data_IF_942410353428
#
_entry.id   IF_942410353428
#
_cell.length_a   1.000
_cell.length_b   1.000
_cell.length_c   1.000
_cell.angle_alpha   90.00
_cell.angle_beta   90.00
_cell.angle_gamma   90.00
#
_symmetry.space_group_name_H-M   'P 1'
#
loop_
_entity.id
_entity.type
_entity.pdbx_description
1 polymer ?
#
# COMPACT_ATOMS: atom_id res chain seq x y z
N UNK A 1 -23.03 -7.89 32.20
CA UNK A 1 -24.16 -7.35 31.94
C UNK A 1 -23.22 -6.93 30.36
N UNK A 2 -23.89 -7.97 29.45
CA UNK A 2 -23.69 -7.66 27.64
C UNK A 2 -23.86 -6.23 27.44
N UNK A 3 -22.47 -5.67 26.85
CA UNK A 3 -22.51 -4.75 25.88
C UNK A 3 -22.63 -5.34 24.32
N UNK A 4 -22.93 -5.90 24.18
CA UNK A 4 -23.74 -5.58 22.62
C UNK A 4 -23.65 -4.63 21.72
N UNK A 5 -22.46 -4.32 21.28
CA UNK A 5 -22.46 -3.10 20.57
C UNK A 5 -23.87 -3.21 19.68
N UNK A 6 -24.91 -2.63 19.52
CA UNK A 6 -25.57 -2.85 18.83
C UNK A 6 -25.55 -1.44 18.21
N UNK A 7 -24.88 -1.69 16.91
CA UNK A 7 -24.62 -0.71 15.82
C UNK A 7 -25.59 -1.36 14.87
N UNK A 8 -26.65 0.22 15.14
CA UNK A 8 -27.51 0.05 13.92
C UNK A 8 -27.11 0.63 12.76
N UNK A 9 -25.75 0.76 12.58
CA UNK A 9 -24.81 0.62 11.07
C UNK A 9 -23.72 -0.01 11.26
N UNK A 10 -22.91 -1.03 10.92
CA UNK A 10 -21.96 -1.82 10.49
C UNK A 10 -20.96 -1.07 9.94
N UNK A 11 -21.03 0.01 9.84
CA UNK A 11 -19.97 0.52 8.99
C UNK A 11 -19.03 1.80 10.10
N UNK A 12 -17.98 2.54 9.99
CA UNK A 12 -17.26 4.01 10.75
C UNK A 12 -16.86 4.51 9.50
N UNK A 13 -17.22 5.87 9.11
CA UNK A 13 -16.88 6.53 8.01
C UNK A 13 -16.97 8.17 8.86
N UNK A 14 -16.52 9.09 8.24
CA UNK A 14 -16.54 10.72 8.40
C UNK A 14 -17.84 11.04 8.24
N UNK A 15 -18.11 11.28 7.11
CA UNK A 15 -19.68 11.26 6.84
C UNK A 15 -20.24 10.73 5.56
N UNK A 16 -21.31 10.05 5.98
CA UNK A 16 -22.46 9.18 4.81
C UNK A 16 -23.17 10.30 3.93
N UNK A 17 -22.96 11.26 3.91
CA UNK A 17 -23.54 12.22 3.11
C UNK A 17 -22.59 12.16 2.45
N UNK A 18 -21.55 11.94 2.20
CA UNK A 18 -20.30 12.00 1.11
C UNK A 18 -20.59 10.93 -0.40
N UNK A 19 -21.28 10.15 0.36
CA UNK A 19 -21.49 8.99 -0.95
C UNK A 19 -22.23 9.78 -2.13
N UNK A 20 -22.67 10.54 -2.24
CA UNK A 20 -23.30 10.93 -3.75
C UNK A 20 -22.29 11.27 -4.36
N UNK A 21 -21.10 11.86 -3.57
CA UNK A 21 -20.28 12.25 -5.03
C UNK A 21 -19.12 11.19 -4.46
N UNK A 22 -18.68 10.65 -3.91
CA UNK A 22 -17.29 9.02 -3.95
C UNK A 22 -18.64 8.37 -5.31
N UNK A 23 -19.76 8.29 -5.02
CA UNK A 23 -20.22 7.18 -6.00
C UNK A 23 -20.04 8.24 -8.31
N UNK A 24 -19.79 9.50 -7.71
CA UNK A 24 -19.53 10.01 -9.20
C UNK A 24 -18.09 9.81 -9.85
N UNK A 25 -17.22 10.20 -8.44
CA UNK A 25 -15.85 9.53 -8.69
C UNK A 25 -15.60 8.40 -9.43
N UNK A 26 -16.28 7.30 -8.24
CA UNK A 26 -15.91 6.15 -8.70
C UNK A 26 -16.58 5.45 -10.01
N UNK A 27 -17.43 6.31 -10.70
CA UNK A 27 -18.06 6.06 -12.12
C UNK A 27 -17.30 6.72 -13.16
N UNK A 28 -16.32 8.10 -12.87
CA UNK A 28 -15.23 8.75 -13.22
C UNK A 28 -13.71 7.13 -13.22
N UNK A 29 -13.64 7.14 -12.63
CA UNK A 29 -12.51 6.08 -12.31
C UNK A 29 -12.49 4.42 -12.99
N UNK A 30 -14.12 4.07 -12.89
CA UNK A 30 -14.29 3.02 -13.76
C UNK A 30 -13.91 2.77 -15.12
N UNK A 31 -13.91 4.01 -15.68
CA UNK A 31 -13.50 4.35 -17.70
C UNK A 31 -11.85 4.50 -17.18
N UNK A 32 -11.33 4.55 -16.67
CA UNK A 32 -9.81 4.88 -16.22
C UNK A 32 -9.41 3.14 -15.56
N UNK A 33 -10.20 2.56 -15.23
CA UNK A 33 -9.63 1.23 -14.55
C UNK A 33 -10.35 -0.18 -15.56
N UNK A 34 -9.08 -0.15 -16.83
CA UNK A 34 -9.90 -1.21 -17.76
C UNK A 34 -9.33 -2.59 -17.57
N UNK A 35 -8.15 -2.64 -16.75
CA UNK A 35 -8.16 -4.05 -16.07
C UNK A 35 -8.49 -4.59 -15.45
N UNK A 36 -9.55 -3.96 -13.94
CA UNK A 36 -10.71 -4.31 -13.17
C UNK A 36 -12.21 -4.59 -14.18
N UNK A 37 -12.71 -3.75 -15.11
CA UNK A 37 -13.50 -3.63 -16.13
C UNK A 37 -13.63 -4.48 -16.82
N UNK A 38 -12.51 -5.22 -17.75
CA UNK A 38 -12.10 -6.64 -18.11
C UNK A 38 -12.51 -7.51 -17.19
N UNK A 39 -11.80 -7.77 -16.06
CA UNK A 39 -11.96 -8.83 -14.91
C UNK A 39 -13.55 -8.94 -14.90
N UNK A 40 -14.47 -7.95 -14.64
CA UNK A 40 -15.57 -7.98 -14.21
C UNK A 40 -16.93 -8.61 -15.69
N UNK A 41 -16.10 -7.66 -16.70
CA UNK A 41 -16.69 -8.78 -17.84
C UNK A 41 -16.87 -9.95 -18.15
N UNK A 42 -15.34 -10.49 -17.95
CA UNK A 42 -15.04 -11.69 -18.55
C UNK A 42 -15.75 -12.69 -16.79
N UNK A 43 -15.17 -12.45 -15.78
CA UNK A 43 -15.33 -13.33 -14.32
C UNK A 43 -16.85 -13.04 -13.86
N UNK A 44 -17.91 -12.40 -13.50
CA UNK A 44 -19.24 -11.72 -12.99
C UNK A 44 -19.86 -13.13 -13.24
N UNK A 45 -20.32 -13.37 -14.13
CA UNK A 45 -21.13 -14.97 -14.60
C UNK A 45 -20.71 -16.16 -14.32
N UNK A 46 -19.39 -16.11 -13.79
CA UNK A 46 -19.15 -17.20 -13.24
C UNK A 46 -19.01 -17.31 -11.50
N UNK A 47 -18.75 -16.07 -11.13
CA UNK A 47 -19.00 -15.88 -9.73
C UNK A 47 -17.71 -16.25 -8.74
N UNK A 48 -16.55 -16.47 -9.50
CA UNK A 48 -15.69 -17.29 -8.82
C UNK A 48 -15.54 -17.41 -7.76
N UNK A 49 -15.35 -15.91 -7.03
CA UNK A 49 -15.23 -15.76 -5.52
C UNK A 49 -16.62 -15.61 -4.65
N UNK A 50 -17.53 -16.68 -5.41
CA UNK A 50 -18.70 -17.03 -4.17
C UNK A 50 -17.97 -18.08 -3.30
N UNK A 51 -18.84 -17.12 -1.62
CA UNK A 51 -18.44 -18.00 -0.86
C UNK A 51 -17.16 -17.51 -0.19
N UNK A 52 -16.55 -16.63 -0.88
CA UNK A 52 -15.17 -15.75 -0.21
C UNK A 52 -16.08 -14.80 0.48
N UNK A 53 -14.71 -14.79 1.66
CA UNK A 53 -15.21 -13.50 2.71
C UNK A 53 -13.51 -12.78 3.19
N UNK A 54 -13.76 -11.67 2.33
CA UNK A 54 -12.79 -11.40 2.09
C UNK A 54 -12.45 -9.92 3.51
N UNK A 55 -11.68 -9.95 4.40
CA UNK A 55 -11.18 -9.14 5.34
C UNK A 55 -10.23 -8.24 4.09
N UNK A 56 -9.96 -6.74 3.84
CA UNK A 56 -9.00 -6.05 2.91
C UNK A 56 -8.87 -4.76 4.26
N UNK A 57 -7.61 -4.39 3.74
CA UNK A 57 -6.57 -3.84 5.05
C UNK A 57 -5.76 -3.14 3.75
N UNK A 58 -6.08 -1.92 2.96
CA UNK A 58 -5.65 -1.35 2.26
C UNK A 58 -6.05 0.09 1.76
N UNK A 59 -5.59 1.16 1.49
CA UNK A 59 -5.82 2.60 1.56
C UNK A 59 -7.27 2.21 1.25
N UNK A 60 -8.01 3.06 1.65
CA UNK A 60 -9.28 3.31 1.60
C UNK A 60 -9.67 4.71 0.45
N UNK A 61 -9.55 4.31 -1.02
CA UNK A 61 -9.75 5.52 -1.84
C UNK A 61 -10.53 4.88 -3.10
N UNK A 62 -11.32 6.18 -4.26
CA UNK A 62 -11.58 5.70 -5.03
C UNK A 62 -11.33 4.37 -5.87
N UNK A 63 -9.88 4.32 -6.07
CA UNK A 63 -9.82 2.95 -6.81
C UNK A 63 -9.91 1.88 -6.23
N UNK A 64 -9.77 1.63 -4.50
CA UNK A 64 -9.82 0.65 -3.78
C UNK A 64 -11.48 0.29 -4.04
N UNK A 65 -12.29 1.52 -3.71
CA UNK A 65 -13.51 1.12 -4.14
C UNK A 65 -13.92 0.83 -5.26
N UNK A 66 -13.56 0.58 -6.09
CA UNK A 66 -13.60 0.07 -8.10
C UNK A 66 -13.07 -1.08 -7.51
N UNK A 67 -12.05 -1.62 -6.50
CA UNK A 67 -11.60 -2.92 -6.34
C UNK A 67 -12.80 -3.91 -5.77
N UNK A 68 -12.89 -3.08 -4.68
CA UNK A 68 -13.76 -3.64 -3.70
C UNK A 68 -15.28 -4.40 -4.25
N UNK A 69 -15.99 -3.16 -5.43
CA UNK A 69 -17.19 -3.43 -6.16
C UNK A 69 -16.45 -4.73 -6.98
N UNK A 70 -15.34 -4.78 -7.58
CA UNK A 70 -15.01 -5.59 -8.65
C UNK A 70 -14.85 -7.11 -7.81
N UNK A 71 -14.54 -7.11 -6.68
CA UNK A 71 -14.40 -8.72 -5.63
C UNK A 71 -16.01 -8.68 -5.74
N UNK A 72 -16.91 -8.49 -5.17
CA UNK A 72 -18.47 -8.26 -5.25
C UNK A 72 -19.34 -8.43 -5.75
N UNK A 73 -18.49 -8.09 -7.16
CA UNK A 73 -19.20 -8.20 -8.40
C UNK A 73 -19.17 -9.89 -8.77
N UNK A 74 -17.78 -10.66 -8.51
CA UNK A 74 -17.41 -11.67 -8.63
C UNK A 74 -17.83 -12.58 -7.51
N UNK A 75 -18.75 -12.21 -6.41
CA UNK A 75 -19.35 -13.27 -5.27
C UNK A 75 -18.90 -13.01 -4.35
N UNK A 76 -17.56 -12.02 -4.20
CA UNK A 76 -17.28 -12.21 -2.81
C UNK A 76 -17.74 -11.63 -1.53
N UNK A 77 -18.22 -11.79 -0.67
CA UNK A 77 -18.28 -10.82 0.55
C UNK A 77 -17.29 -10.37 1.26
N UNK A 78 -17.72 -8.73 2.00
CA UNK A 78 -16.21 -8.02 2.16
C UNK A 78 -16.20 -6.54 2.83
N UNK A 79 -15.65 -7.10 3.93
CA UNK A 79 -15.15 -5.79 4.94
C UNK A 79 -13.83 -5.47 4.65
N UNK A 80 -13.46 -4.33 4.88
CA UNK A 80 -12.42 -3.34 5.05
C UNK A 80 -12.21 -2.04 5.86
N UNK A 81 -10.92 -2.20 5.79
CA UNK A 81 -10.20 -0.64 7.32
C UNK A 81 -9.00 -0.53 5.87
N UNK A 82 -9.10 0.75 6.15
CA UNK A 82 -7.52 1.24 5.55
C UNK A 82 -6.47 1.08 6.29
N UNK A 83 -5.36 0.73 5.61
CA UNK A 83 -3.75 0.20 5.87
C UNK A 83 -3.05 2.11 6.34
N UNK A 84 -3.48 2.89 6.14
CA UNK A 84 -2.87 3.68 6.44
C UNK A 84 -3.66 5.27 6.88
N UNK A 85 -3.30 6.02 8.34
CA UNK A 85 -4.35 7.04 8.93
C UNK A 85 -4.63 8.18 8.01
N UNK A 86 -3.96 8.18 6.94
CA UNK A 86 -4.07 9.49 6.10
C UNK A 86 -4.78 9.38 5.18
N UNK A 87 -4.36 8.35 4.27
CA UNK A 87 -4.76 7.68 3.02
C UNK A 87 -5.68 7.46 2.44
N UNK A 88 -6.77 7.02 3.67
CA UNK A 88 -8.84 7.44 3.25
C UNK A 88 -9.04 8.87 2.30
N UNK A 89 -10.01 8.13 1.62
CA UNK A 89 -10.32 9.53 0.58
C UNK A 89 -12.32 9.14 1.34
N UNK A 90 -12.85 10.05 2.35
CA UNK A 90 -13.79 9.85 3.17
C UNK A 90 -15.16 10.19 1.84
N UNK A 91 -14.99 10.12 1.14
CA UNK A 91 -16.21 10.76 0.16
C UNK A 91 -16.26 9.08 -0.56
N UNK A 92 -15.12 8.30 -0.86
CA UNK A 92 -15.10 6.70 -1.31
C UNK A 92 -15.18 5.94 -0.19
N UNK A 93 -14.97 6.00 0.89
CA UNK A 93 -15.49 5.27 1.79
C UNK A 93 -17.19 5.26 2.26
N UNK A 94 -17.95 6.48 2.18
CA UNK A 94 -19.06 6.72 2.33
C UNK A 94 -19.78 6.04 1.01
N UNK A 95 -19.49 5.72 -0.08
CA UNK A 95 -20.22 5.51 -1.18
C UNK A 95 -19.98 4.08 -1.21
N UNK A 96 -19.10 3.41 -0.73
CA UNK A 96 -19.03 1.83 -0.39
C UNK A 96 -20.03 1.38 0.44
N UNK A 97 -19.58 2.45 1.73
CA UNK A 97 -20.40 2.10 3.11
C UNK A 97 -22.24 2.29 2.51
N UNK A 98 -22.58 3.15 1.70
CA UNK A 98 -24.04 3.24 1.43
C UNK A 98 -24.15 2.25 0.41
N UNK A 99 -23.75 1.53 -0.16
CA UNK A 99 -23.65 0.10 -1.00
C UNK A 99 -23.65 -0.98 -0.58
N UNK A 100 -23.61 -0.69 1.44
CA UNK A 100 -23.89 -1.85 1.81
C UNK A 100 -22.84 -2.74 2.28
N UNK A 101 -21.43 -1.85 1.72
CA UNK A 101 -20.25 -3.09 2.19
C UNK A 101 -19.90 -2.50 3.71
N UNK A 102 -19.36 -3.18 4.61
CA UNK A 102 -18.86 -2.71 6.33
C UNK A 102 -17.29 -1.81 6.21
N UNK A 103 -17.27 -0.69 6.10
CA UNK A 103 -16.25 0.13 5.74
C UNK A 103 -15.69 0.47 7.07
N UNK A 104 -14.75 0.20 7.43
CA UNK A 104 -13.81 0.89 9.16
C UNK A 104 -12.41 1.70 8.45
N UNK A 105 -12.82 3.18 8.52
CA UNK A 105 -12.02 4.17 7.79
C UNK A 105 -12.24 5.27 7.51
N UNK A 106 -11.96 6.13 8.09
CA UNK A 106 -11.80 7.94 7.79
C UNK A 106 -10.21 8.09 7.88
N UNK A 107 -10.21 9.98 6.94
CA UNK A 107 -8.85 10.18 6.86
C UNK A 107 -9.21 10.89 8.50
N UNK A 108 -7.79 11.28 9.30
CA UNK A 108 -7.22 11.38 10.16
C UNK A 108 -7.88 10.41 11.73
N UNK A 109 -7.93 9.36 11.31
CA UNK A 109 -8.74 8.57 12.47
C UNK A 109 -7.13 8.48 13.56
N UNK A 110 -7.08 8.16 14.60
CA UNK A 110 -6.19 8.02 15.50
C UNK A 110 -5.54 6.26 15.49
N UNK A 111 -4.01 6.33 16.23
CA UNK A 111 -3.57 5.03 15.56
C UNK A 111 -4.49 3.87 16.79
N UNK A 112 -5.39 4.25 17.89
CA UNK A 112 -6.67 3.50 18.22
C UNK A 112 -7.48 3.05 17.77
N UNK A 113 -7.98 4.08 16.72
CA UNK A 113 -8.96 3.59 16.12
C UNK A 113 -8.34 3.04 15.07
N UNK A 114 -7.47 2.97 13.92
CA UNK A 114 -6.72 2.17 13.13
C UNK A 114 -6.61 0.70 13.28
N UNK A 115 -6.13 0.49 14.64
CA UNK A 115 -6.06 -0.90 15.31
C UNK A 115 -7.61 -1.82 15.42
N UNK A 116 -8.63 -0.86 16.07
CA UNK A 116 -10.02 -0.81 16.53
C UNK A 116 -10.89 -1.30 14.98
N UNK A 117 -10.23 -0.82 14.05
CA UNK A 117 -10.53 -0.73 12.20
C UNK A 117 -10.18 -2.22 12.02
N UNK A 118 -8.75 -2.20 12.00
CA UNK A 118 -8.27 -3.49 11.73
C UNK A 118 -8.86 -4.78 12.29
N UNK A 119 -9.51 -4.71 13.66
CA UNK A 119 -10.33 -6.08 13.99
C UNK A 119 -11.62 -6.06 13.32
N UNK A 120 -12.27 -5.12 13.40
CA UNK A 120 -13.73 -5.09 12.56
C UNK A 120 -13.45 -5.63 11.63
N UNK A 121 -12.74 -5.71 10.71
CA UNK A 121 -12.76 -6.35 9.39
C UNK A 121 -12.89 -7.91 9.58
N UNK A 122 -12.48 -8.61 10.49
CA UNK A 122 -11.99 -10.02 11.38
C UNK A 122 -13.64 -11.18 12.03
N UNK A 123 -14.44 -9.11 12.27
CA UNK A 123 -15.72 -9.43 12.77
C UNK A 123 -16.92 -9.32 12.19
N UNK A 124 -16.99 -10.75 11.88
CA UNK A 124 -18.74 -10.86 10.96
C UNK A 124 -19.98 -10.91 11.64
N UNK A 125 -20.86 -10.40 10.79
CA UNK A 125 -22.37 -9.92 11.48
C UNK A 125 -23.23 -10.99 12.02
N UNK A 126 -22.62 -12.02 10.96
CA UNK A 126 -23.11 -13.54 11.35
C UNK A 126 -22.47 -14.29 12.55
N UNK A 127 -21.51 -14.01 12.93
CA UNK A 127 -20.49 -14.70 14.04
C UNK A 127 -19.29 -15.29 12.93
N UNK A 128 -19.45 -15.21 11.88
CA UNK A 128 -18.23 -16.37 11.18
C UNK A 128 -17.24 -15.32 11.14
N UNK A 129 -16.20 -16.23 10.71
CA UNK A 129 -14.95 -15.26 10.04
C UNK A 129 -14.57 -15.44 8.94
N UNK A 130 -13.74 -14.47 8.28
CA UNK A 130 -13.22 -14.41 7.00
C UNK A 130 -12.13 -15.40 6.83
N UNK A 131 -12.23 -15.70 5.55
CA UNK A 131 -11.57 -17.04 4.68
C UNK A 131 -10.64 -17.04 3.88
N UNK A 132 -10.10 -15.20 3.40
CA UNK A 132 -9.17 -14.56 2.42
C UNK A 132 -8.76 -13.44 3.21
N UNK A 133 -7.37 -12.79 3.39
CA UNK A 133 -7.53 -11.69 3.58
C UNK A 133 -6.45 -10.77 2.13
N UNK A 134 -7.05 -9.65 1.56
CA UNK A 134 -6.08 -8.27 0.68
C UNK A 134 -5.11 -7.58 1.80
N UNK A 135 -4.18 -7.56 1.72
CA UNK A 135 -3.25 -6.62 2.61
C UNK A 135 -2.69 -5.72 1.70
N UNK A 136 -2.28 -4.77 2.06
CA UNK A 136 -1.19 -3.60 1.48
C UNK A 136 -0.38 -3.15 3.37
N UNK A 137 0.49 -3.99 2.78
CA UNK A 137 1.83 -3.57 4.37
C UNK A 137 1.97 -4.78 5.53
N UNK A 138 1.03 -5.57 5.63
CA UNK A 138 1.06 -6.88 6.07
C UNK A 138 0.31 -6.61 7.56
N UNK A 139 -0.49 -5.61 8.04
CA UNK A 139 -0.77 -5.27 8.87
C UNK A 139 -1.81 -6.44 9.75
N UNK A 140 -2.85 -6.58 8.85
CA UNK A 140 -3.82 -7.16 8.84
C UNK A 140 -3.19 -8.94 9.02
N UNK A 141 -2.18 -9.32 8.69
CA UNK A 141 -1.65 -10.57 8.66
C UNK A 141 -0.87 -10.66 9.76
N UNK A 142 -0.28 -9.43 10.49
CA UNK A 142 0.51 -8.94 11.13
C UNK A 142 -0.65 -9.52 12.52
N UNK A 143 -1.44 -8.64 12.62
CA UNK A 143 -2.47 -8.51 13.67
C UNK A 143 -2.63 -9.77 14.30
N UNK A 144 -3.45 -10.95 13.42
CA UNK A 144 -3.57 -12.33 13.88
C UNK A 144 -2.78 -13.02 14.12
N UNK A 145 -1.34 -13.19 13.12
CA UNK A 145 0.04 -14.24 13.48
C UNK A 145 0.43 -13.50 15.10
N UNK A 146 0.81 -12.34 15.22
CA UNK A 146 1.19 -11.78 16.70
C UNK A 146 -0.20 -11.77 17.55
N UNK A 147 -1.24 -11.80 17.58
CA UNK A 147 -2.31 -12.40 18.61
C UNK A 147 -2.40 -13.19 19.25
N UNK A 148 -2.38 -14.81 17.89
CA UNK A 148 -2.49 -15.57 17.84
C UNK A 148 -1.10 -16.52 19.11
N UNK A 149 0.14 -15.68 18.64
CA UNK A 149 1.56 -15.77 19.64
C UNK A 149 0.82 -14.97 20.80
N UNK A 150 0.30 -14.08 20.78
CA UNK A 150 0.29 -13.49 22.39
C UNK A 150 -0.88 -14.76 23.12
N UNK A 151 -2.04 -14.94 22.41
CA UNK A 151 -2.75 -16.29 23.37
C UNK A 151 -2.24 -17.07 23.89
N UNK A 152 -0.93 -17.18 23.55
CA UNK A 152 0.03 -18.45 24.09
C UNK A 152 1.48 -17.77 24.87
N UNK A 153 1.56 -16.72 24.91
CA UNK A 153 2.68 -15.94 25.84
C UNK A 153 2.63 -14.50 25.08
N UNK A 154 2.10 -13.78 26.40
CA UNK A 154 1.97 -12.61 26.56
C UNK A 154 3.11 -11.63 26.61
N UNK A 155 4.17 -12.05 26.56
CA UNK A 155 5.27 -11.33 27.08
C UNK A 155 5.82 -10.74 25.40
N UNK A 156 5.50 -11.45 24.25
CA UNK A 156 5.43 -11.11 22.77
C UNK A 156 4.42 -9.60 22.31
N UNK A 157 3.98 -9.02 23.33
CA UNK A 157 3.07 -7.64 22.95
C UNK A 157 3.48 -6.95 24.22
N UNK A 158 4.29 -6.89 25.74
CA UNK A 158 4.74 -6.41 26.84
C UNK A 158 5.98 -5.28 26.23
N UNK A 159 6.32 -5.34 25.23
CA UNK A 159 7.31 -4.72 25.36
C UNK A 159 7.41 -3.66 23.97
N UNK A 160 6.42 -2.78 23.24
CA UNK A 160 6.26 -2.01 22.49
C UNK A 160 7.99 -1.25 22.32
N UNK A 161 8.30 -0.91 20.98
CA UNK A 161 9.33 -0.57 20.71
C UNK A 161 9.05 0.97 20.00
N UNK A 162 7.41 0.95 19.54
CA UNK A 162 7.39 2.21 18.53
C UNK A 162 6.27 2.71 19.26
N UNK A 163 5.31 4.03 18.92
CA UNK A 163 4.10 4.90 19.68
C UNK A 163 3.11 3.44 19.10
N UNK A 164 3.23 2.76 17.32
CA UNK A 164 2.25 2.23 16.80
C UNK A 164 1.74 0.58 17.60
N UNK A 165 3.00 0.61 17.90
CA UNK A 165 3.10 -0.73 18.26
C UNK A 165 2.81 -0.61 20.09
N UNK A 166 2.36 0.13 20.80
CA UNK A 166 2.01 0.45 22.13
C UNK A 166 -0.02 0.19 21.49
N UNK A 167 -0.49 0.89 20.59
CA UNK A 167 -1.45 0.81 20.27
C UNK A 167 -1.70 -0.14 19.79
N UNK A 168 -1.41 -1.15 18.89
CA UNK A 168 -1.27 -2.25 18.49
C UNK A 168 -1.47 -3.58 19.89
N UNK A 169 -0.42 -3.67 20.20
CA UNK A 169 -0.38 -4.47 21.68
C UNK A 169 -1.33 -3.76 23.06
N UNK A 170 -1.86 -2.74 22.94
CA UNK A 170 -3.14 -2.50 23.59
C UNK A 170 -4.52 -2.89 23.04
N UNK A 171 -4.65 -2.87 21.82
CA UNK A 171 -5.36 -2.63 21.16
C UNK A 171 -5.89 -4.85 21.40
N UNK A 172 -4.48 -5.33 21.07
CA UNK A 172 -4.42 -7.05 21.31
C UNK A 172 -4.91 -7.50 22.84
N UNK A 173 -4.20 -6.83 24.00
CA UNK A 173 -4.81 -6.87 25.08
C UNK A 173 -6.16 -6.95 25.32
N UNK A 174 -6.68 -6.17 24.99
CA UNK A 174 -8.03 -5.82 24.83
C UNK A 174 -9.22 -6.87 24.33
N UNK A 175 -8.69 -7.32 23.18
CA UNK A 175 -9.27 -8.43 22.50
C UNK A 175 -9.12 -9.40 22.94
N UNK A 176 -7.76 -9.92 23.73
CA UNK A 176 -8.12 -11.46 24.30
C UNK A 176 -8.49 -11.07 25.47
N UNK A 177 -8.95 -9.93 26.17
CA UNK A 177 -9.59 -10.10 27.57
C UNK A 177 -11.03 -9.93 27.13
N UNK A 178 -11.74 -9.85 26.23
CA UNK A 178 -12.99 -10.05 25.64
C UNK A 178 -13.05 -11.93 25.45
N UNK A 179 -12.15 -11.52 24.20
CA UNK A 179 -12.36 -13.54 23.66
C UNK A 179 -10.85 -14.19 23.26
N UNK A 180 -10.31 -14.74 24.75
CA UNK A 180 -9.02 -15.54 24.80
C UNK A 180 -8.56 -16.47 23.35
N UNK A 181 -9.49 -16.95 22.26
CA UNK A 181 -9.37 -18.22 21.31
C UNK A 181 -9.78 -16.67 20.00
N UNK A 182 -9.96 -15.70 19.75
CA UNK A 182 -10.79 -14.82 19.07
C UNK A 182 -9.31 -14.67 17.72
N UNK A 183 -7.89 -14.85 18.22
CA UNK A 183 -6.97 -14.74 16.84
C UNK A 183 -6.64 -16.18 16.71
N UNK A 184 -6.75 -17.02 17.04
CA UNK A 184 -6.43 -18.79 16.71
C UNK A 184 -7.24 -18.96 15.64
N UNK A 185 -8.66 -18.95 16.40
CA UNK A 185 -10.13 -19.31 15.77
C UNK A 185 -10.04 -18.20 14.28
N UNK A 186 -10.05 -17.41 14.14
CA UNK A 186 -9.56 -16.33 12.96
C UNK A 186 -8.37 -16.85 11.79
N UNK A 187 -7.12 -17.14 12.49
CA UNK A 187 -6.41 -17.28 11.55
C UNK A 187 -6.04 -18.80 11.25
N UNK A 188 -7.44 -19.84 12.37
CA UNK A 188 -7.46 -20.86 11.43
C UNK A 188 -8.38 -20.78 10.11
N UNK A 189 -9.47 -20.01 9.98
CA UNK A 189 -10.24 -20.25 8.75
C UNK A 189 -9.65 -19.09 7.25
N UNK A 190 -8.63 -18.63 7.71
CA UNK A 190 -7.93 -18.14 6.45
C UNK A 190 -7.01 -19.15 5.50
N UNK A 191 -7.83 -19.15 4.20
CA UNK A 191 -7.03 -19.69 3.12
C UNK A 191 -6.13 -19.03 2.57
N UNK A 192 -5.79 -17.93 2.35
CA UNK A 192 -4.58 -17.16 1.96
C UNK A 192 -4.83 -15.69 2.09
N UNK A 193 -3.53 -15.33 1.83
CA UNK A 193 -3.39 -13.77 1.66
C UNK A 193 -3.05 -12.76 0.34
N UNK A 194 -3.25 -12.14 -0.34
CA UNK A 194 -2.52 -11.44 -1.16
C UNK A 194 -2.22 -10.12 -0.50
N UNK A 195 -0.77 -9.70 -1.02
CA UNK A 195 0.07 -8.57 -0.32
C UNK A 195 0.51 -8.11 -1.32
N UNK A 196 0.26 -6.88 -1.41
CA UNK A 196 0.52 -5.43 -2.26
C UNK A 196 1.83 -4.74 -2.29
N UNK A 197 2.57 -4.89 -1.27
CA UNK A 197 3.41 -4.09 -0.98
C UNK A 197 4.71 -4.78 -0.45
N UNK A 198 6.24 -4.16 -1.30
CA UNK A 198 7.91 -4.54 -0.77
C UNK A 198 7.56 -4.80 0.89
N UNK A 199 7.53 -4.10 1.35
CA UNK A 199 7.25 -4.30 2.79
C UNK A 199 6.27 -5.10 3.27
N UNK A 200 5.04 -5.41 3.30
CA UNK A 200 4.15 -6.26 3.42
C UNK A 200 5.04 -7.55 3.18
N UNK A 201 5.19 -8.32 1.87
CA UNK A 201 5.97 -9.01 1.18
C UNK A 201 7.46 -9.49 1.69
N UNK A 202 7.84 -8.47 2.67
CA UNK A 202 9.32 -8.80 3.30
C UNK A 202 8.45 -9.42 4.56
N UNK A 203 7.37 -9.08 5.53
CA UNK A 203 7.38 -9.33 6.40
C UNK A 203 6.49 -11.01 6.32
N UNK A 204 5.97 -11.05 5.02
CA UNK A 204 6.00 -12.50 4.65
C UNK A 204 6.68 -13.59 4.81
N UNK A 205 8.01 -12.78 4.02
CA UNK A 205 9.32 -13.92 3.87
C UNK A 205 9.86 -14.34 4.98
N UNK A 206 10.02 -13.26 5.74
CA UNK A 206 10.40 -13.34 7.15
C UNK A 206 9.60 -14.67 8.02
N UNK A 207 8.15 -14.39 7.82
CA UNK A 207 7.34 -15.30 8.50
C UNK A 207 7.45 -16.09 7.87
N UNK A 208 7.95 -16.86 6.92
CA UNK A 208 7.77 -18.17 6.69
C UNK A 208 9.25 -18.55 6.39
N UNK A 209 10.18 -17.84 6.47
CA UNK A 209 11.33 -18.47 6.53
C UNK A 209 12.06 -18.93 7.97
N UNK A 210 10.83 -18.15 9.14
CA UNK A 210 10.65 -18.42 10.48
C UNK A 210 9.79 -19.57 11.05
N UNK A 211 9.18 -19.68 9.84
CA UNK A 211 7.93 -21.12 10.33
C UNK A 211 7.23 -20.78 11.20
N UNK A 212 6.50 -19.32 11.08
CA UNK A 212 5.36 -18.79 11.81
C UNK A 212 4.17 -18.41 10.79
N UNK A 213 4.66 -18.20 9.25
CA UNK A 213 3.54 -18.45 8.30
C UNK A 213 2.75 -19.35 8.15
N UNK A 214 1.53 -19.44 8.71
CA UNK A 214 0.02 -20.24 8.50
C UNK A 214 -0.89 -20.63 7.24
N UNK A 215 -1.02 -19.61 6.43
CA UNK A 215 -1.53 -19.91 4.96
C UNK A 215 -0.58 -19.34 3.72
N UNK A 216 -0.91 -20.24 2.71
CA UNK A 216 -0.52 -19.57 1.55
C UNK A 216 -0.05 -17.93 1.36
N UNK A 217 0.66 -17.67 0.61
CA UNK A 217 0.55 -16.13 0.53
C UNK A 217 1.04 -15.98 -1.05
N UNK A 218 0.37 -14.88 -2.02
CA UNK A 218 0.51 -14.89 -3.03
C UNK A 218 1.31 -13.22 -2.89
N UNK A 219 2.68 -13.22 -3.16
CA UNK A 219 3.51 -11.56 -3.47
C UNK A 219 2.78 -11.38 -4.59
N UNK A 220 1.87 -10.17 -4.98
CA UNK A 220 1.45 -9.30 -5.73
C UNK A 220 2.41 -8.21 -6.16
N UNK A 221 3.22 -7.95 -5.23
CA UNK A 221 4.05 -6.73 -5.65
C UNK A 221 4.76 -6.98 -6.60
N UNK A 222 5.90 -7.96 -6.63
CA UNK A 222 6.60 -8.48 -7.94
C UNK A 222 5.94 -9.41 -9.10
N UNK A 223 4.98 -8.63 -9.52
CA UNK A 223 4.20 -9.10 -10.40
C UNK A 223 4.88 -7.75 -11.08
N UNK A 224 5.16 -8.40 -12.48
CA UNK A 224 5.65 -7.09 -13.43
C UNK A 224 5.02 -5.82 -13.50
N UNK A 225 3.48 -6.11 -13.49
CA UNK A 225 2.58 -5.26 -14.00
C UNK A 225 2.06 -4.51 -12.94
N UNK A 226 2.59 -4.93 -11.71
CA UNK A 226 2.54 -4.20 -10.34
C UNK A 226 3.51 -3.21 -10.23
N UNK A 227 4.54 -3.95 -9.85
CA UNK A 227 6.32 -2.88 -9.40
C UNK A 227 6.53 -2.09 -10.43
N UNK A 228 6.83 -2.25 -11.80
CA UNK A 228 7.40 -1.49 -12.65
C UNK A 228 6.24 -0.49 -13.16
N UNK A 229 5.11 -0.76 -12.88
CA UNK A 229 3.93 0.26 -13.06
C UNK A 229 3.82 1.52 -11.94
N UNK A 230 3.10 0.69 -10.87
CA UNK A 230 2.57 1.12 -9.82
C UNK A 230 3.69 1.82 -8.75
N UNK A 231 4.78 0.86 -8.59
CA UNK A 231 5.57 1.89 -7.81
C UNK A 231 6.24 2.55 -8.48
N UNK A 232 6.76 2.58 -10.00
CA UNK A 232 7.05 3.38 -10.46
C UNK A 232 6.76 4.78 -11.01
N UNK A 233 5.38 4.44 -12.15
CA UNK A 233 4.63 5.61 -12.86
C UNK A 233 3.61 6.08 -11.82
N UNK A 234 2.95 5.40 -10.93
CA UNK A 234 2.46 5.74 -9.75
C UNK A 234 2.98 7.05 -9.30
N UNK A 235 4.55 6.50 -8.51
CA UNK A 235 5.32 7.83 -7.44
C UNK A 235 5.77 8.52 -8.88
N UNK A 236 5.73 8.10 -9.49
CA UNK A 236 6.22 9.34 -11.29
C UNK A 236 5.05 10.73 -10.85
N UNK A 237 3.67 9.97 -11.15
CA UNK A 237 2.85 11.34 -11.18
C UNK A 237 2.07 11.79 -9.72
N UNK A 238 2.32 10.89 -8.43
CA UNK A 238 1.47 11.21 -7.22
C UNK A 238 2.57 11.74 -6.14
N UNK A 239 4.12 11.59 -6.45
CA UNK A 239 4.99 12.23 -5.56
C UNK A 239 4.92 13.72 -5.31
N UNK A 240 4.88 14.02 -6.51
CA UNK A 240 5.18 15.81 -6.39
C UNK A 240 3.70 16.46 -6.70
N UNK A 241 2.36 15.84 -7.07
CA UNK A 241 1.53 16.35 -6.98
C UNK A 241 1.30 16.20 -5.04
N UNK A 242 1.68 15.21 -4.02
CA UNK A 242 1.73 15.65 -2.57
C UNK A 242 2.04 16.72 -1.97
N UNK A 243 3.52 17.06 -2.56
CA UNK A 243 4.43 17.94 -2.11
C UNK A 243 3.72 19.41 -2.73
N UNK A 244 3.40 19.58 -3.52
CA UNK A 244 2.63 20.33 -4.39
C UNK A 244 1.39 20.95 -3.51
N UNK A 245 0.46 20.30 -3.76
CA UNK A 245 -0.33 20.50 -2.57
C UNK A 245 -0.24 20.59 -1.12
N UNK A 246 0.66 20.30 -0.52
CA UNK A 246 0.96 20.80 0.94
C UNK A 246 1.52 22.02 0.55
N UNK A 247 2.67 22.03 -0.54
CA UNK A 247 3.69 23.71 -0.37
C UNK A 247 3.47 24.37 -1.33
N UNK A 248 2.65 24.33 -2.25
CA UNK A 248 2.79 25.20 -3.47
C UNK A 248 3.96 25.43 -3.98
N UNK A 249 5.46 24.49 -3.90
CA UNK A 249 6.54 24.87 -3.87
C UNK A 249 7.13 24.75 -5.36
N UNK A 250 7.57 25.80 -5.82
CA UNK A 250 8.31 25.76 -6.91
C UNK A 250 9.30 24.71 -6.68
N UNK A 251 9.62 23.85 -7.70
CA UNK A 251 10.44 22.43 -8.20
C UNK A 251 11.50 22.76 -8.77
N UNK A 252 11.64 24.03 -9.67
CA UNK A 252 12.60 23.92 -10.76
C UNK A 252 13.79 24.53 -10.11
N UNK A 253 14.55 24.56 -10.10
CA UNK A 253 16.16 24.49 -9.65
C UNK A 253 16.74 24.53 -8.32
N UNK A 254 15.71 23.68 -7.48
CA UNK A 254 15.46 23.68 -6.47
C UNK A 254 16.38 21.83 -6.15
N UNK A 255 17.50 22.18 -5.62
CA UNK A 255 17.59 20.36 -5.18
C UNK A 255 17.01 19.68 -4.02
N UNK A 256 16.48 18.36 -4.97
CA UNK A 256 15.88 17.39 -4.43
C UNK A 256 16.52 16.34 -4.20
N UNK A 257 16.28 15.67 -3.00
CA UNK A 257 17.44 14.83 -2.23
C UNK A 257 16.17 13.22 -2.53
N UNK A 258 16.64 12.57 -2.89
CA UNK A 258 16.13 11.01 -3.32
C UNK A 258 16.65 10.06 -2.48
N UNK A 259 16.41 9.55 -1.38
CA UNK A 259 16.54 8.55 -0.42
C UNK A 259 16.31 7.02 -0.90
N UNK A 260 17.15 6.54 -1.80
CA UNK A 260 17.01 5.51 -2.44
C UNK A 260 16.76 5.15 -3.83
N UNK A 261 16.80 4.40 -4.92
CA UNK A 261 17.11 4.66 -6.25
C UNK A 261 16.35 3.08 -6.19
N UNK A 262 15.27 2.18 -6.00
CA UNK A 262 14.60 1.12 -6.68
C UNK A 262 13.14 1.93 -7.19
N UNK A 263 12.28 1.29 -7.32
CA UNK A 263 11.44 1.09 -8.45
C UNK A 263 10.55 2.90 -7.74
N UNK A 264 10.31 2.85 -6.70
CA UNK A 264 9.63 3.80 -6.24
C UNK A 264 10.76 5.46 -6.29
N UNK A 265 11.70 5.18 -6.30
CA UNK A 265 12.97 5.91 -6.25
C UNK A 265 13.31 6.50 -7.63
N UNK A 266 13.17 5.76 -8.72
CA UNK A 266 13.61 5.59 -9.80
C UNK A 266 12.23 6.75 -10.10
N UNK A 267 11.07 6.51 -10.26
CA UNK A 267 9.45 7.33 -10.40
C UNK A 267 10.11 8.28 -9.86
N UNK A 268 9.95 9.02 -8.23
CA UNK A 268 10.16 10.17 -7.16
C UNK A 268 11.04 10.96 -8.41
N UNK A 269 12.07 10.16 -8.87
CA UNK A 269 13.86 10.86 -9.28
C UNK A 269 13.25 11.76 -10.59
N UNK A 270 12.35 10.60 -11.24
CA UNK A 270 12.24 11.28 -13.10
C UNK A 270 11.00 12.44 -12.98
N UNK A 271 9.84 12.43 -11.66
CA UNK A 271 9.09 13.28 -11.50
C UNK A 271 9.56 14.60 -11.01
N UNK A 272 10.44 14.65 -10.73
CA UNK A 272 11.57 15.89 -10.37
C UNK A 272 12.56 16.12 -10.93
N UNK A 273 12.77 15.21 -11.77
CA UNK A 273 13.67 16.15 -12.82
C UNK A 273 12.96 16.61 -14.13
N UNK A 274 11.60 16.14 -14.52
CA UNK A 274 11.22 16.57 -15.56
C UNK A 274 10.30 18.08 -15.09
N UNK A 275 10.25 18.47 -13.74
CA UNK A 275 10.10 19.64 -13.17
C UNK A 275 11.29 20.84 -13.07
N UNK A 276 12.29 20.61 -13.51
CA UNK A 276 14.04 20.88 -13.58
C UNK A 276 14.60 20.86 -12.23
N UNK A 277 14.04 20.28 -11.24
CA UNK A 277 14.85 19.79 -10.24
C UNK A 277 16.26 19.48 -10.08
N UNK A 278 17.53 19.90 -9.25
CA UNK A 278 18.85 19.01 -9.30
C UNK A 278 18.67 17.96 -8.52
N UNK A 279 18.47 16.58 -9.01
CA UNK A 279 18.30 15.36 -8.49
C UNK A 279 19.37 14.92 -7.87
N UNK A 280 19.78 14.85 -6.65
CA UNK A 280 20.41 13.97 -6.28
C UNK A 280 20.29 12.69 -5.31
N UNK A 281 20.40 11.05 -5.81
CA UNK A 281 20.27 10.21 -5.07
C UNK A 281 21.01 9.95 -4.08
N UNK A 282 20.62 9.29 -2.71
CA UNK A 282 21.32 8.33 -2.12
C UNK A 282 21.08 6.89 -2.22
N UNK A 283 22.14 5.91 -2.17
CA UNK A 283 21.76 4.46 -2.25
C UNK A 283 23.22 3.50 -1.57
N UNK A 284 22.61 2.57 -0.80
CA UNK A 284 23.61 1.45 -0.22
C UNK A 284 23.88 0.38 -1.35
N UNK A 285 22.79 0.46 -2.60
CA UNK A 285 22.81 -0.91 -3.46
C UNK A 285 24.08 -0.14 -4.86
N UNK A 286 25.18 -1.01 -5.19
CA UNK A 286 25.84 0.01 -6.04
C UNK A 286 25.80 -0.28 -7.32
N UNK A 287 24.31 -1.08 -7.65
CA UNK A 287 23.53 -1.64 -8.87
C UNK A 287 23.15 -0.47 -8.96
N UNK A 288 22.15 0.10 -7.92
CA UNK A 288 20.93 1.29 -7.44
C UNK A 288 21.67 2.58 -8.17
N UNK A 289 22.58 2.62 -7.58
CA UNK A 289 23.97 3.87 -7.06
C UNK A 289 24.06 4.32 -8.76
N UNK A 290 25.21 3.02 -9.41
CA UNK A 290 25.18 3.10 -10.76
C UNK A 290 24.40 3.56 -11.88
N UNK A 291 22.87 2.62 -11.62
CA UNK A 291 21.97 3.40 -12.52
C UNK A 291 21.60 4.84 -12.21
N UNK A 292 21.58 5.26 -11.24
CA UNK A 292 21.10 6.80 -10.93
C UNK A 292 22.16 7.87 -11.28
N UNK A 293 23.78 6.95 -11.47
CA UNK A 293 24.47 7.95 -12.28
C UNK A 293 24.48 8.14 -13.54
N UNK A 294 24.23 7.21 -14.03
CA UNK A 294 23.96 6.90 -15.66
C UNK A 294 22.61 7.96 -16.07
N UNK A 295 21.68 7.54 -15.72
CA UNK A 295 20.45 9.16 -15.34
C UNK A 295 21.38 10.34 -15.25
N UNK A 296 22.28 10.94 -14.90
CA UNK A 296 22.80 11.93 -15.14
C UNK A 296 22.59 12.20 -13.48
N UNK A 297 21.77 11.68 -12.52
CA UNK A 297 21.72 12.16 -11.05
C UNK A 297 22.90 12.19 -10.17
N UNK A 298 23.33 12.82 -9.43
CA UNK A 298 24.64 13.07 -8.63
C UNK A 298 24.21 12.24 -7.37
N UNK A 299 24.83 11.16 -7.57
CA UNK A 299 24.77 10.19 -6.23
C UNK A 299 25.76 10.52 -5.09
N UNK A 300 25.32 10.32 -3.95
CA UNK A 300 25.78 11.56 -2.74
C UNK A 300 25.37 10.76 -0.93
N UNK A 301 26.20 10.99 -0.32
CA UNK A 301 25.05 10.66 1.09
C UNK A 301 24.50 11.28 1.82
N UNK A 302 23.65 11.27 2.50
CA UNK A 302 22.67 11.94 3.00
C UNK A 302 23.30 13.43 4.20
N UNK A 303 24.21 12.82 4.55
CA UNK A 303 25.37 13.40 5.43
C UNK A 303 25.75 15.01 4.79
N UNK A 304 25.97 14.47 3.53
CA UNK A 304 26.46 15.42 2.25
C UNK A 304 25.12 16.36 1.57
N UNK A 305 24.02 15.93 1.65
CA UNK A 305 23.37 15.99 1.11
C UNK A 305 22.16 16.84 2.36
N UNK A 306 22.16 16.73 3.30
CA UNK A 306 21.67 17.25 4.72
C UNK A 306 21.93 19.35 4.21
N UNK A 307 22.92 19.46 4.67
CA UNK A 307 23.16 21.06 4.22
C UNK A 307 22.89 21.94 2.79
N UNK A 308 22.70 21.04 1.97
CA UNK A 308 22.52 21.89 0.45
C UNK A 308 20.53 20.88 0.53
N UNK A 309 20.20 20.08 0.43
CA UNK A 309 18.71 19.69 -0.36
C UNK A 309 17.95 21.18 0.37
N UNK A 310 16.80 21.61 -0.50
CA UNK A 310 15.83 21.76 -0.31
C UNK A 310 14.81 21.37 -0.19
N UNK A 311 14.54 20.43 -0.97
CA UNK A 311 13.21 18.49 -1.32
C UNK A 311 14.10 17.41 -0.67
N UNK A 312 13.42 16.75 0.63
CA UNK A 312 14.01 15.52 0.80
C UNK A 312 12.71 14.44 0.73
N UNK A 313 13.15 13.32 0.04
CA UNK A 313 12.03 12.07 -0.12
C UNK A 313 12.86 10.65 0.56
N UNK A 314 11.72 10.09 1.27
CA UNK A 314 12.66 8.98 1.26
C UNK A 314 11.69 7.96 0.60
N UNK A 315 12.77 7.06 0.26
CA UNK A 315 11.93 5.82 -1.00
C UNK A 315 12.60 4.31 -0.59
N UNK A 316 12.47 4.33 0.55
CA UNK A 316 13.73 3.24 0.60
C UNK A 316 13.00 1.94 1.31
N UNK A 317 11.71 2.24 1.90
CA UNK A 317 11.29 1.14 3.25
C UNK A 317 12.29 0.40 4.28
N UNK A 318 13.20 1.25 4.73
CA UNK A 318 13.69 1.17 5.89
C UNK A 318 13.65 2.29 6.99
N UNK A 319 14.44 1.96 7.77
CA UNK A 319 15.08 2.76 9.35
C UNK A 319 15.76 3.50 9.26
N UNK A 320 15.30 5.21 10.25
CA UNK A 320 16.03 6.24 10.01
C UNK A 320 17.35 6.70 9.24
N UNK A 321 16.50 6.88 7.89
CA UNK A 321 17.29 6.95 6.59
C UNK A 321 17.79 8.53 6.65
N UNK A 322 16.56 9.00 7.14
CA UNK A 322 16.99 10.76 7.73
C UNK A 322 16.31 10.69 9.34
N UNK A 323 18.22 10.96 10.42
CA UNK A 323 17.51 11.43 11.59
C UNK A 323 18.04 12.32 12.01
N UNK A 324 17.85 12.92 13.56
CA UNK A 324 17.57 14.07 13.89
C UNK A 324 18.92 14.67 13.30
N UNK A 325 19.95 14.31 13.19
CA UNK A 325 21.07 14.87 13.09
C UNK A 325 21.22 15.44 11.44
N UNK A 326 20.78 14.81 10.27
CA UNK A 326 20.39 15.30 9.06
C UNK A 326 19.49 16.71 9.39
N UNK A 327 18.62 16.47 9.70
CA UNK A 327 17.42 17.50 10.19
C UNK A 327 17.74 18.73 10.72
N UNK A 328 18.63 18.46 11.79
CA UNK A 328 19.17 19.69 12.53
C UNK A 328 20.52 20.26 11.66
N UNK A 329 21.09 19.77 10.37
CA UNK A 329 21.86 20.55 9.13
C UNK A 329 21.46 21.20 8.42
N UNK A 330 19.77 20.86 8.05
CA UNK A 330 18.93 21.46 7.21
C UNK A 330 18.68 22.42 7.23
N UNK A 331 18.72 23.50 5.44
CA UNK A 331 18.16 24.85 5.81
C UNK A 331 17.00 25.04 6.48
N UNK A 332 16.53 26.46 6.65
CA UNK A 332 15.51 26.82 7.23
C UNK A 332 14.53 26.65 5.77
N UNK A 333 13.81 26.24 6.28
CA UNK A 333 12.34 25.81 5.12
C UNK A 333 12.54 24.99 4.21
N UNK A 334 13.64 24.03 4.32
CA UNK A 334 13.83 22.32 3.50
C UNK A 334 12.09 21.88 3.89
N UNK A 335 11.64 21.12 2.76
CA UNK A 335 10.47 20.12 3.14
C UNK A 335 11.36 18.77 3.13
N UNK A 336 10.48 18.09 3.94
CA UNK A 336 10.83 16.65 4.52
C UNK A 336 9.59 15.78 4.09
N UNK A 337 10.21 14.79 3.22
CA UNK A 337 8.68 13.68 3.42
C UNK A 337 9.24 12.70 3.16
N UNK A 338 8.27 11.55 3.09
CA UNK A 338 8.59 10.23 2.66
C UNK A 338 7.20 9.73 2.11
N UNK A 339 7.85 8.74 1.05
CA UNK A 339 6.91 8.01 0.14
C UNK A 339 7.03 6.66 0.03
N UNK A 340 8.23 5.93 1.02
CA UNK A 340 7.95 4.79 1.20
C UNK A 340 7.11 4.28 2.53
N UNK A 341 6.78 2.95 2.88
CA UNK A 341 5.55 2.63 3.63
C UNK A 341 5.06 2.93 4.56
N UNK A 342 6.12 2.86 5.97
CA UNK A 342 6.05 3.44 7.20
C UNK A 342 6.50 4.78 7.48
N UNK A 343 6.30 5.35 8.39
CA UNK A 343 6.74 6.75 8.92
C UNK A 343 7.94 6.91 9.30
N UNK A 344 8.43 5.37 10.05
CA UNK A 344 10.29 4.91 10.46
C UNK A 344 11.73 5.45 9.82
N UNK A 345 11.06 5.76 8.64
CA UNK A 345 12.26 6.03 7.27
C UNK A 345 12.94 7.47 7.33
N UNK A 346 12.32 8.62 8.36
CA UNK A 346 12.62 9.66 8.75
C UNK A 346 12.07 9.28 10.59
N UNK A 347 13.23 10.14 11.44
CA UNK A 347 13.19 9.65 13.36
C UNK A 347 12.21 10.80 13.05
N UNK A 348 10.72 11.05 13.22
CA UNK A 348 10.21 11.69 13.61
C UNK A 348 10.24 12.02 15.11
N UNK A 349 10.17 10.67 15.74
CA UNK A 349 10.27 10.95 17.49
C UNK A 349 11.17 11.81 18.00
N UNK A 350 12.90 11.91 17.21
CA UNK A 350 13.47 12.60 17.83
C UNK A 350 13.15 14.23 17.92
N UNK A 351 12.51 14.72 17.20
CA UNK A 351 11.82 15.89 17.09
C UNK A 351 10.64 16.53 17.46
N UNK A 352 10.05 15.39 17.97
CA UNK A 352 8.87 16.06 18.85
C UNK A 352 8.33 16.58 19.97
N UNK A 353 9.84 16.21 20.34
CA UNK A 353 10.20 17.52 21.61
C UNK A 353 10.49 18.79 21.06
N UNK A 354 10.53 19.39 19.99
CA UNK A 354 10.56 20.64 19.62
C UNK A 354 9.11 21.56 19.39
N UNK A 355 8.61 22.79 19.17
CA UNK A 355 8.00 22.95 18.59
C UNK A 355 7.21 22.99 17.33
N UNK A 356 5.86 22.25 17.17
CA UNK A 356 5.36 22.22 16.62
C UNK A 356 4.19 23.53 16.00
N UNK A 357 4.43 23.69 14.82
CA UNK A 357 3.18 24.77 14.19
C UNK A 357 2.33 24.24 13.21
N UNK A 358 1.18 23.57 13.32
CA UNK A 358 0.41 22.90 12.18
C UNK A 358 -0.18 24.20 11.86
N UNK A 359 0.52 24.31 10.12
CA UNK A 359 -0.12 25.07 9.08
C UNK A 359 -1.49 24.70 8.57
N UNK A 360 -1.68 23.76 8.21
CA UNK A 360 -3.22 22.46 7.76
C UNK A 360 -3.23 21.29 7.47
N UNK A 361 -4.08 20.75 7.23
CA UNK A 361 -3.86 19.38 7.71
C UNK A 361 -2.82 18.44 7.19
N UNK A 362 -1.43 17.48 7.49
CA UNK A 362 -0.90 16.89 7.25
C UNK A 362 0.12 18.35 6.41
N UNK A 363 0.26 18.96 6.87
CA UNK A 363 1.24 19.55 6.81
C UNK A 363 1.78 21.17 8.25
N UNK A 364 2.89 20.53 8.50
CA UNK A 364 3.54 21.34 9.96
C UNK A 364 5.26 21.63 9.98
N UNK A 365 5.14 22.69 10.63
CA UNK A 365 6.32 23.08 10.81
C UNK A 365 7.03 22.84 11.94
N UNK A 366 8.17 22.64 11.99
CA UNK A 366 9.03 22.12 13.05
C UNK A 366 9.97 23.06 13.03
N UNK A 367 10.29 23.75 14.30
CA UNK A 367 10.96 24.97 14.46
C UNK A 367 12.80 24.22 15.69
N UNK A 368 13.88 24.31 14.95
CA UNK A 368 14.67 23.66 16.04
C UNK A 368 15.23 24.82 16.98
N UNK A 369 16.30 24.58 17.85
CA UNK A 369 16.79 25.14 18.70
C UNK A 369 17.51 26.47 18.42
N UNK A 370 17.64 26.92 16.95
CA UNK A 370 18.44 28.06 16.28
C UNK A 370 17.77 29.09 15.44
N UNK A 371 16.23 28.47 15.40
CA UNK A 371 15.40 29.31 14.81
C UNK A 371 14.65 28.80 13.65
N UNK A 372 15.86 27.84 13.04
CA UNK A 372 15.06 27.21 11.87
C UNK A 372 13.93 26.05 12.09
N UNK A 373 13.20 26.62 11.00
CA UNK A 373 11.88 25.73 10.34
C UNK A 373 11.81 25.21 9.73
N UNK A 374 11.41 23.62 9.44
CA UNK A 374 11.31 22.28 8.71
C UNK A 374 10.02 22.41 8.26
N UNK A 375 9.71 21.91 7.43
CA UNK A 375 8.40 21.93 6.85
C UNK A 375 7.92 20.19 6.45
N UNK A 376 7.62 19.62 7.83
CA UNK A 376 7.40 18.14 8.05
C UNK A 376 5.66 18.05 6.75
N UNK A 377 5.99 16.86 6.13
CA UNK A 377 4.18 16.52 5.42
C UNK A 377 4.39 15.15 5.85
N UNK A 378 2.79 15.20 6.07
CA UNK A 378 2.09 14.18 6.29
C UNK A 378 2.47 13.42 8.06
N UNK A 379 3.26 13.94 9.06
CA UNK A 379 4.14 13.51 9.69
C UNK A 379 4.91 12.35 9.82
N UNK A 380 5.50 12.33 8.73
CA UNK A 380 6.69 11.39 7.92
C UNK A 380 6.19 10.11 6.99
N UNK A 381 4.79 10.12 7.16
CA UNK A 381 3.81 8.86 6.50
C UNK A 381 3.92 9.21 5.06
N UNK A 382 3.34 8.52 4.40
CA UNK A 382 3.21 8.10 2.83
C UNK A 382 2.45 9.41 2.37
N UNK A 383 3.43 10.14 1.48
CA UNK A 383 2.81 11.95 1.34
C UNK A 383 2.32 12.09 0.17
N UNK A 384 2.35 11.08 -1.15
CA UNK A 384 1.34 10.98 -1.85
C UNK A 384 -0.47 10.63 -1.55
N UNK A 385 -0.16 10.50 -0.99
CA UNK A 385 -1.75 9.66 0.13
C UNK A 385 -2.06 10.98 0.94
N UNK A 386 -1.28 11.23 2.24
CA UNK A 386 -1.44 11.74 2.93
C UNK A 386 -1.92 13.33 2.86
N UNK A 387 -1.21 14.12 1.32
CA UNK A 387 -0.92 15.52 1.10
C UNK A 387 -1.81 15.72 -0.30
N UNK A 388 -1.86 13.99 -0.65
CA UNK A 388 -2.68 14.20 -2.12
C UNK A 388 -4.38 12.93 -2.37
N UNK A 389 -3.78 12.47 -3.00
CA UNK A 389 -4.79 11.30 -3.84
C UNK A 389 -4.46 10.20 -4.00
N UNK A 390 -3.02 9.34 -3.92
CA UNK A 390 -1.99 8.73 -4.54
C UNK A 390 -1.81 8.44 -5.97
N UNK A 391 -1.70 7.06 -6.17
CA UNK A 391 -1.75 7.08 -7.32
C UNK A 391 -3.08 6.62 -8.30
N UNK A 392 -3.33 7.44 -9.65
CA UNK A 392 -3.81 7.87 -10.47
C UNK A 392 -4.73 6.50 -10.70
N UNK A 393 -6.15 6.21 -10.80
CA UNK A 393 -6.66 5.03 -11.36
C UNK A 393 -6.70 3.91 -12.38
N UNK A 394 -5.45 4.59 -13.27
CA UNK A 394 -5.15 3.99 -14.26
C UNK A 394 -4.06 2.90 -13.86
N UNK A 395 -3.11 3.39 -12.93
CA UNK A 395 -1.78 2.79 -12.74
C UNK A 395 -2.33 1.69 -11.85
N UNK A 396 -3.14 1.60 -10.84
CA UNK A 396 -4.19 1.28 -9.57
C UNK A 396 -5.05 0.37 -10.22
N UNK A 397 -5.20 0.66 -11.22
CA UNK A 397 -5.97 -0.60 -12.71
C UNK A 397 -5.20 -1.98 -12.65
N UNK A 398 -3.48 -1.78 -12.71
CA UNK A 398 -2.60 -2.88 -12.76
C UNK A 398 -2.44 -3.54 -12.02
N UNK A 399 -2.58 -2.83 -10.80
CA UNK A 399 -2.06 -4.04 -9.12
C UNK A 399 -3.41 -4.04 -8.92
N UNK A 400 -4.49 -3.71 -9.01
CA UNK A 400 -5.81 -4.04 -8.46
C UNK A 400 -6.27 -5.00 -9.58
N UNK A 401 -6.06 -5.08 -10.77
CA UNK A 401 -5.95 -6.51 -11.60
C UNK A 401 -4.98 -7.67 -10.66
N UNK A 402 -4.26 -7.24 -10.61
CA UNK A 402 -3.52 -8.37 -9.89
C UNK A 402 -3.98 -9.30 -8.49
N UNK A 403 -4.32 -8.12 -7.95
CA UNK A 403 -5.01 -8.33 -6.25
C UNK A 403 -6.13 -9.32 -6.89
N UNK A 404 -6.80 -9.08 -7.75
CA UNK A 404 -8.18 -9.29 -8.34
C UNK A 404 -8.13 -10.83 -8.38
N UNK A 405 -7.07 -11.14 -10.03
CA UNK A 405 -6.48 -12.53 -10.39
C UNK A 405 -5.93 -13.73 -9.02
N UNK A 406 -5.29 -12.55 -8.27
CA UNK A 406 -4.61 -13.78 -7.21
C UNK A 406 -5.30 -13.73 -6.13
N UNK A 407 -6.61 -13.09 -5.79
CA UNK A 407 -7.64 -13.73 -4.91
C UNK A 407 -8.55 -14.64 -5.57
N UNK A 408 -8.79 -14.60 -6.81
CA UNK A 408 -9.69 -15.92 -7.74
C UNK A 408 -8.66 -16.93 -7.53
N UNK A 409 -7.38 -16.74 -7.91
CA UNK A 409 -6.54 -17.94 -7.66
C UNK A 409 -6.16 -18.77 -6.36
N UNK A 410 -5.84 -18.53 -5.55
CA UNK A 410 -5.72 -18.77 -4.30
C UNK A 410 -7.42 -19.20 -3.81
N UNK A 411 -8.39 -18.92 -3.89
CA UNK A 411 -10.01 -19.31 -3.59
C UNK A 411 -10.09 -20.34 -4.37
N UNK A 412 -10.11 -20.46 -5.87
CA UNK A 412 -10.33 -21.57 -6.64
C UNK A 412 -9.16 -22.85 -6.22
N UNK A 413 -8.31 -22.33 -5.91
CA UNK A 413 -7.24 -23.88 -5.20
C UNK A 413 -7.06 -23.99 -4.18
N UNK A 414 -7.69 -23.13 -3.33
CA UNK A 414 -7.75 -23.71 -1.86
C UNK A 414 -7.80 -24.76 -1.27
N UNK A 415 -8.64 -25.99 -2.31
CA UNK A 415 -8.76 -27.34 -1.30
C UNK A 415 -7.95 -28.18 -2.98
N UNK A 416 -7.25 -27.90 -3.40
CA UNK A 416 -6.44 -29.02 -4.31
C UNK A 416 -4.50 -29.28 -4.42
N UNK A 417 -4.66 -28.51 -3.07
CA UNK A 417 -2.54 -28.59 -2.20
C UNK A 417 -1.99 -27.83 -3.33
N UNK A 418 -2.34 -27.54 -4.22
CA UNK A 418 -1.31 -26.19 -5.07
C UNK A 418 -0.04 -25.16 -4.34
N UNK A 419 -1.23 -25.10 -3.91
CA UNK A 419 -0.34 -23.76 -2.63
C UNK A 419 -0.33 -24.12 -1.06
N UNK A 420 0.78 -24.96 -0.75
CA UNK A 420 1.32 -25.38 0.55
C UNK A 420 1.75 -23.77 0.85
N UNK A 421 1.67 -24.16 2.38
CA UNK A 421 1.95 -22.78 3.27
C UNK A 421 3.76 -21.86 2.80
N UNK A 422 3.69 -21.18 2.19
CA UNK A 422 4.76 -19.90 1.76
C UNK A 422 4.24 -19.11 0.50
N UNK A 423 4.91 -18.19 0.20
CA UNK A 423 5.20 -17.05 -0.66
C UNK A 423 5.04 -17.46 -1.86
N UNK A 424 4.26 -17.24 -2.72
CA UNK A 424 4.73 -17.28 -4.29
C UNK A 424 4.03 -16.11 -4.95
N UNK A 425 4.97 -16.29 -6.17
CA UNK A 425 4.54 -14.87 -6.72
C UNK A 425 2.88 -15.23 -8.19
N UNK A 426 2.60 -14.56 -8.79
CA UNK A 426 1.69 -14.71 -10.12
C UNK A 426 2.40 -15.50 -11.04
N UNK A 427 1.80 -16.54 -11.34
CA UNK A 427 2.40 -17.06 -12.72
C UNK A 427 2.46 -15.86 -13.75
N UNK A 428 3.47 -16.01 -14.87
CA UNK A 428 3.93 -14.70 -15.67
C UNK A 428 2.34 -15.13 -17.05
N UNK A 429 1.69 -16.08 -17.07
CA UNK A 429 0.77 -15.84 -18.11
C UNK A 429 -0.13 -14.76 -17.50
N UNK A 430 -0.57 -14.76 -16.56
CA UNK A 430 -1.38 -14.03 -15.82
C UNK A 430 -0.48 -12.92 -16.16
N UNK A 431 0.12 -12.30 -15.15
CA UNK A 431 0.96 -10.92 -15.54
C UNK A 431 0.50 -10.24 -16.59
N UNK A 432 1.34 -11.35 -18.04
CA UNK A 432 0.65 -11.26 -19.39
C UNK A 432 -0.77 -10.34 -19.68
N UNK A 433 -1.30 -11.18 -19.12
CA UNK A 433 -2.93 -11.03 -18.87
C UNK A 433 -3.49 -9.97 -18.57
N UNK A 434 -2.88 -9.44 -17.18
CA UNK A 434 -3.14 -8.24 -17.07
C UNK A 434 -2.65 -6.68 -17.71
N UNK A 435 -1.44 -7.22 -18.46
CA UNK A 435 -0.86 -6.24 -19.22
C UNK A 435 -1.66 -6.13 -20.64
N UNK A 436 -2.33 -7.13 -21.32
CA UNK A 436 -3.09 -6.98 -22.28
C UNK A 436 -4.80 -6.24 -22.27
N UNK A 437 -5.20 -6.94 -21.06
CA UNK A 437 -6.41 -6.19 -20.97
C UNK A 437 -6.49 -4.76 -20.59
N UNK A 438 -5.41 -3.86 -20.44
CA UNK A 438 -4.72 -2.73 -19.90
C UNK A 438 -4.70 -2.00 -21.57
N UNK A 439 -3.87 -2.56 -22.32
CA UNK A 439 -3.07 -1.98 -23.46
C UNK A 439 -4.52 -1.34 -24.69
N UNK A 440 -6.04 -2.01 -24.46
CA UNK A 440 -6.76 -1.45 -25.40
C UNK A 440 -7.18 -0.11 -25.14
N UNK A 441 -7.02 0.17 -23.73
CA UNK A 441 -7.44 1.95 -23.59
C UNK A 441 -6.34 2.84 -23.51
N UNK A 442 -5.39 2.23 -24.05
CA UNK A 442 -4.19 3.19 -24.98
C UNK A 442 -3.79 3.26 -26.10
N UNK A 443 -4.63 2.76 -26.71
CA UNK A 443 -4.74 2.51 -28.48
C UNK A 443 -3.82 2.15 -28.50
N UNK A 444 -3.25 0.31 -27.50
CA UNK A 444 -1.38 -0.12 -27.83
C UNK A 444 -2.20 -0.79 -28.85
N UNK A 445 -1.91 -1.34 -29.94
CA UNK A 445 -2.00 -2.22 -31.03
C UNK A 445 -0.87 -3.23 -30.65
N UNK A 446 -0.94 -4.92 -30.22
CA UNK A 446 -0.13 -5.47 -30.34
C UNK A 446 0.21 -6.23 -31.27
N UNK A 447 1.08 -6.55 -31.64
CA UNK A 447 1.72 -7.78 -32.59
C UNK A 447 1.74 -8.97 -32.38
N UNK A 448 1.10 -10.07 -33.45
CA UNK A 448 0.98 -11.41 -33.21
C UNK A 448 2.34 -11.78 -33.89
N UNK A 449 2.95 -12.85 -33.11
CA UNK A 449 4.11 -13.87 -33.65
C UNK A 449 3.59 -14.77 -34.64
N UNK A 450 4.34 -14.58 -35.62
CA UNK A 450 4.17 -16.18 -36.64
C UNK A 450 4.68 -17.12 -35.89
N UNK A 451 3.89 -18.53 -36.51
CA UNK A 451 4.31 -19.43 -36.21
C UNK A 451 5.96 -20.11 -35.88
N UNK A 452 6.43 -19.65 -36.95
CA UNK A 452 7.92 -19.53 -37.40
C UNK A 452 8.99 -18.69 -36.22
N UNK A 453 8.17 -17.74 -36.08
CA UNK A 453 9.14 -16.62 -35.24
C UNK A 453 9.01 -17.28 -33.71
N UNK A 454 7.90 -17.63 -33.18
CA UNK A 454 7.71 -18.91 -32.22
C UNK A 454 8.56 -19.41 -32.41
N UNK A 455 8.60 -20.20 -32.84
CA UNK A 455 9.39 -21.32 -33.27
C UNK A 455 10.80 -21.11 -33.17
N UNK A 456 11.28 -19.77 -33.70
CA UNK A 456 12.50 -19.46 -33.93
C UNK A 456 13.27 -19.20 -32.09
N UNK A 457 12.46 -18.82 -31.50
CA UNK A 457 12.69 -17.98 -30.36
C UNK A 457 12.02 -18.82 -28.91
N UNK A 458 11.71 -20.02 -29.26
CA UNK A 458 11.61 -21.67 -28.16
C UNK A 458 10.20 -20.86 -27.33
N UNK A 459 9.12 -19.81 -27.88
CA UNK A 459 8.11 -19.51 -27.36
C UNK A 459 6.47 -19.94 -27.81
N UNK A 460 5.78 -20.01 -26.97
CA UNK A 460 4.39 -20.22 -27.79
C UNK A 460 3.93 -18.88 -28.68
N UNK A 461 2.81 -19.19 -29.66
CA UNK A 461 2.38 -17.64 -29.71
C UNK A 461 1.88 -16.97 -28.82
N UNK A 462 0.98 -17.47 -27.71
CA UNK A 462 0.12 -16.85 -26.77
C UNK A 462 0.93 -16.88 -25.48
N UNK A 463 1.95 -16.75 -25.42
CA UNK A 463 3.14 -16.46 -24.35
C UNK A 463 3.09 -17.67 -23.50
N UNK A 464 3.71 -17.78 -22.09
CA UNK A 464 4.71 -16.95 -21.81
C UNK A 464 5.80 -16.27 -23.12
N UNK A 465 6.30 -14.89 -22.83
CA UNK A 465 7.15 -14.46 -24.00
C UNK A 465 8.26 -14.48 -23.25
N UNK A 466 8.71 -14.47 -22.16
CA UNK A 466 10.09 -14.49 -21.27
C UNK A 466 10.35 -15.22 -20.28
N UNK A 467 11.52 -15.79 -19.85
CA UNK A 467 11.97 -16.72 -19.34
C UNK A 467 11.63 -15.90 -17.64
N UNK A 468 11.13 -16.58 -16.59
CA UNK A 468 11.22 -16.20 -15.08
C UNK A 468 12.05 -15.42 -14.60
N UNK A 469 13.17 -15.48 -14.73
CA UNK A 469 14.31 -15.06 -14.13
C UNK A 469 14.65 -13.33 -14.76
N UNK A 470 13.78 -13.62 -16.24
CA UNK A 470 14.04 -11.85 -16.78
C UNK A 470 13.12 -10.64 -15.78
N UNK A 471 14.45 -9.49 -16.08
CA UNK A 471 13.95 -8.42 -14.93
C UNK A 471 12.79 -7.46 -15.64
N UNK A 472 11.63 -7.74 -16.12
CA UNK A 472 10.67 -7.22 -17.04
C UNK A 472 10.84 -7.31 -18.68
#
# INVERSE_FOLDING_TARGET
>A
MNAVTDLKQDYLVADINLAGWGRKEIAIAETEMPGLMAIRDEFAAAQPLKGARIAGSLHMTIQTAVLIETLKALGADVRWASCNIFSTQDHAAAAIAAGGTPVFAFKGESLKEYWDFTHRIFDWADGGTPNMILDDGGDATLLLHLGARAEKDAAVIANPGSEEETYLFAAIKEKLARDPSWYSRNLAAIRGVTEETTTGVHRLYQMAQKGELRFPAINVNDSVTKSKFDNLYGCRESLVDGIKRATDVMIAGKIAVVAGYGDVGKGSAQALRALSAQVWVTEIDPICALQAAMEGYRVVTMDYAAEHGDIFVTCTGNYHVITHEHMAKMKDQAIVCNIGHFDNEIDIASIEKYEWDEIKPQVDHVKFPDGKKLIILAKGRLVNLGCATGHPSYVMSSSFANQTIAQIELWQERDSGKYPVGVYTLPKHLDEKVARLQLRKLNAQLTELTEQQAAYIGVKKEGPYKADHYRY
#
